data_IF_192862069107
#
_entry.id   IF_192862069107
#
_cell.length_a   1.000
_cell.length_b   1.000
_cell.length_c   1.000
_cell.angle_alpha   90.00
_cell.angle_beta   90.00
_cell.angle_gamma   90.00
#
_symmetry.space_group_name_H-M   'P 1'
#
loop_
_entity.id
_entity.type
_entity.pdbx_description
1 polymer ?
#
# COMPACT_ATOMS: atom_id res chain seq x y z
N UNK A 1 12.41 -33.30 0.54
CA UNK A 1 12.23 -31.54 0.40
C UNK A 1 13.13 -31.44 -0.92
N UNK A 2 12.57 -31.00 -2.19
CA UNK A 2 12.31 -30.60 -3.19
C UNK A 2 13.15 -29.18 -3.00
N UNK A 3 14.03 -28.59 -3.15
CA UNK A 3 14.99 -27.07 -3.49
C UNK A 3 14.60 -26.89 -4.40
N UNK A 4 13.76 -26.51 -4.94
CA UNK A 4 13.62 -25.16 -6.01
C UNK A 4 14.69 -24.32 -6.54
N UNK A 5 15.41 -24.65 -7.39
CA UNK A 5 16.84 -23.88 -7.82
C UNK A 5 15.60 -22.53 -7.86
N UNK A 6 15.73 -21.36 -7.33
CA UNK A 6 15.54 -20.11 -7.78
C UNK A 6 16.54 -19.38 -8.42
N UNK A 7 15.47 -19.30 -10.00
CA UNK A 7 16.03 -19.17 -11.54
C UNK A 7 16.29 -17.18 -11.60
N UNK A 8 14.92 -16.55 -10.41
CA UNK A 8 15.04 -15.50 -10.90
C UNK A 8 16.49 -14.85 -10.32
N UNK A 9 16.92 -13.42 -10.89
CA UNK A 9 18.21 -12.40 -10.49
C UNK A 9 17.55 -12.27 -9.52
N UNK A 10 18.63 -12.40 -8.18
CA UNK A 10 18.59 -11.52 -6.67
C UNK A 10 18.63 -10.08 -7.11
N UNK A 11 17.69 -9.03 -6.87
CA UNK A 11 17.40 -8.04 -7.15
C UNK A 11 18.46 -7.14 -6.30
N UNK A 12 19.12 -5.85 -6.69
CA UNK A 12 19.80 -5.13 -5.80
C UNK A 12 18.89 -3.65 -5.36
N UNK A 13 19.29 -3.06 -4.72
CA UNK A 13 18.61 -1.83 -4.16
C UNK A 13 19.29 -0.68 -4.83
N UNK A 14 18.80 0.07 -4.88
CA UNK A 14 19.74 1.35 -5.91
C UNK A 14 20.42 2.01 -4.66
N UNK A 15 21.64 2.69 -5.03
CA UNK A 15 22.76 3.54 -4.20
C UNK A 15 21.59 4.74 -3.27
N UNK A 16 21.83 4.25 -2.01
CA UNK A 16 21.28 5.43 -1.22
C UNK A 16 21.94 7.07 -1.57
N UNK A 17 20.76 7.82 -2.00
CA UNK A 17 21.04 9.22 -2.72
C UNK A 17 21.76 9.83 -1.40
N UNK A 18 21.79 9.90 -0.46
CA UNK A 18 22.21 10.63 0.65
C UNK A 18 22.13 9.56 2.25
N UNK A 19 23.19 8.45 2.18
CA UNK A 19 23.37 7.74 3.33
C UNK A 19 23.85 8.28 4.50
N UNK A 20 23.84 9.70 4.76
CA UNK A 20 23.98 10.07 6.61
C UNK A 20 22.62 11.20 6.52
N UNK A 21 21.87 11.05 5.72
CA UNK A 21 20.60 11.55 6.24
C UNK A 21 19.35 10.54 6.82
N UNK A 22 18.36 11.28 7.34
CA UNK A 22 17.34 10.07 8.33
C UNK A 22 16.34 11.20 7.99
N UNK A 23 16.20 12.43 7.37
CA UNK A 23 14.92 12.86 6.75
C UNK A 23 14.10 12.49 5.49
N UNK A 24 13.64 11.52 6.36
CA UNK A 24 12.82 11.32 4.61
C UNK A 24 11.94 11.70 4.37
N UNK A 25 11.12 11.11 3.12
CA UNK A 25 9.76 11.99 2.65
C UNK A 25 8.64 10.90 3.06
N UNK A 26 7.58 11.93 3.46
CA UNK A 26 6.83 10.98 3.77
C UNK A 26 4.99 10.64 2.98
N UNK A 27 4.75 9.49 3.28
CA UNK A 27 3.60 9.36 2.44
C UNK A 27 2.38 8.69 2.90
N UNK A 28 1.20 9.25 2.83
CA UNK A 28 -0.11 8.70 3.63
C UNK A 28 -0.46 7.11 2.44
N UNK A 29 -0.63 6.44 3.30
CA UNK A 29 -1.27 5.15 2.54
C UNK A 29 -2.80 5.25 2.18
N UNK A 30 -3.17 5.41 1.35
CA UNK A 30 -4.88 5.37 1.39
C UNK A 30 -5.35 3.50 1.00
N UNK A 31 -6.28 3.08 2.01
CA UNK A 31 -6.62 1.82 1.54
C UNK A 31 -8.34 2.42 1.32
N UNK A 32 -8.60 1.99 0.04
CA UNK A 32 -9.93 1.62 -0.49
C UNK A 32 -10.43 0.82 -0.37
N UNK A 33 -11.91 0.74 0.58
CA UNK A 33 -12.46 -0.75 0.39
C UNK A 33 -13.51 -0.70 -0.22
N UNK A 34 -13.31 -1.68 -1.87
CA UNK A 34 -14.37 -1.48 -2.61
C UNK A 34 -14.58 -2.92 -3.09
N UNK A 35 -15.37 -2.79 -4.27
CA UNK A 35 -15.96 -4.10 -5.20
C UNK A 35 -16.74 -3.74 -6.15
N UNK A 36 -16.75 -4.51 -7.20
CA UNK A 36 -17.69 -4.32 -8.51
C UNK A 36 -19.22 -4.35 -8.50
N UNK A 37 -19.90 -5.16 -7.21
CA UNK A 37 -21.22 -4.71 -6.63
C UNK A 37 -21.42 -4.24 -6.38
N UNK A 38 -20.35 -3.05 -5.99
CA UNK A 38 -20.97 -1.81 -4.88
C UNK A 38 -20.93 -0.84 -5.83
N UNK A 39 -22.75 -0.21 -6.11
CA UNK A 39 -23.60 0.81 -6.33
C UNK A 39 -22.93 2.21 -6.39
N UNK A 40 -22.30 2.91 -4.79
CA UNK A 40 -21.82 3.56 -4.44
C UNK A 40 -20.34 4.06 -4.53
N UNK A 41 -19.53 2.97 -5.13
CA UNK A 41 -17.95 2.76 -4.87
C UNK A 41 -17.31 3.75 -5.90
N UNK A 42 -17.66 4.15 -7.19
CA UNK A 42 -17.59 5.03 -8.34
C UNK A 42 -17.53 6.29 -7.50
N UNK A 43 -18.50 6.85 -6.74
CA UNK A 43 -18.43 8.31 -6.14
C UNK A 43 -17.25 8.36 -5.17
N UNK A 44 -16.75 7.48 -4.62
CA UNK A 44 -15.45 7.02 -3.70
C UNK A 44 -14.31 7.80 -4.41
N UNK A 45 -13.90 6.70 -5.34
CA UNK A 45 -13.23 6.90 -6.70
C UNK A 45 -13.02 8.48 -7.52
N UNK A 46 -14.35 8.92 -7.94
CA UNK A 46 -14.67 10.55 -8.23
C UNK A 46 -13.70 11.87 -7.01
N UNK A 47 -14.17 11.22 -5.91
CA UNK A 47 -13.48 12.03 -4.62
C UNK A 47 -12.21 11.41 -4.58
N UNK A 48 -11.72 10.44 -4.71
CA UNK A 48 -10.05 10.44 -4.62
C UNK A 48 -9.24 10.89 -6.00
N UNK A 49 -9.99 10.66 -7.24
CA UNK A 49 -9.39 11.16 -8.07
C UNK A 49 -9.18 12.72 -7.76
N UNK A 50 -10.44 13.54 -7.36
CA UNK A 50 -10.61 14.98 -7.34
C UNK A 50 -9.47 15.35 -6.22
N UNK A 51 -9.36 14.90 -5.17
CA UNK A 51 -8.32 14.93 -4.39
C UNK A 51 -7.03 14.64 -4.72
N UNK A 52 -6.16 13.57 -5.71
CA UNK A 52 -5.17 13.32 -6.43
C UNK A 52 -5.71 14.46 -7.31
N UNK A 53 -5.93 15.17 -7.97
CA UNK A 53 -5.70 16.06 -8.99
C UNK A 53 -5.07 16.91 -8.55
N UNK A 54 -5.38 17.69 -7.21
CA UNK A 54 -4.67 18.70 -6.65
C UNK A 54 -3.08 18.88 -6.27
N UNK A 55 -2.10 19.96 -6.85
CA UNK A 55 -0.73 19.77 -6.91
C UNK A 55 -0.66 19.77 -5.33
N UNK A 56 -1.18 20.07 -4.45
CA UNK A 56 -0.99 20.17 -2.73
C UNK A 56 -1.07 18.94 -2.02
N UNK A 57 -1.94 17.84 -2.77
CA UNK A 57 -1.26 16.65 -2.44
C UNK A 57 -0.38 15.53 -3.65
N UNK A 58 0.01 16.47 -4.24
CA UNK A 58 1.01 15.55 -5.24
C UNK A 58 2.63 14.55 -4.42
N UNK A 59 2.68 13.59 -4.54
CA UNK A 59 4.10 12.73 -4.13
C UNK A 59 3.22 12.94 -2.60
N UNK A 60 2.26 12.50 -1.80
CA UNK A 60 2.16 12.69 -0.71
C UNK A 60 1.29 11.03 -0.26
N UNK A 61 1.09 10.80 -1.32
CA UNK A 61 -0.11 9.66 -0.64
C UNK A 61 0.39 8.73 -2.17
N UNK A 62 -0.47 7.61 -1.73
CA UNK A 62 0.02 6.00 -2.38
C UNK A 62 -1.53 5.35 -2.25
N UNK A 63 -2.50 4.58 -2.91
CA UNK A 63 -3.85 4.37 -3.03
C UNK A 63 -3.50 2.57 -3.20
N UNK A 64 -4.31 2.17 -2.25
CA UNK A 64 -4.24 0.61 -2.20
C UNK A 64 -5.47 0.10 -2.38
N UNK A 65 -6.21 -0.19 -3.24
CA UNK A 65 -7.83 -0.86 -4.17
C UNK A 65 -8.08 -2.44 -3.15
N UNK A 66 -8.64 -2.30 -2.02
CA UNK A 66 -9.32 -3.40 -1.87
C UNK A 66 -10.48 -4.05 -2.20
N UNK A 67 -10.37 -5.21 -2.75
CA UNK A 67 -11.68 -5.51 -3.09
C UNK A 67 -12.13 -6.67 -2.23
N UNK A 68 -12.93 -6.11 -1.50
CA UNK A 68 -13.16 -7.28 -0.54
C UNK A 68 -15.06 -7.73 -0.64
N UNK A 69 -15.74 -6.63 -1.10
CA UNK A 69 -17.40 -6.03 -0.88
C UNK A 69 -17.59 -7.77 -1.28
N UNK A 70 -17.44 -8.40 -2.94
CA UNK A 70 -17.68 -9.62 -3.45
C UNK A 70 -16.93 -10.42 -4.09
N UNK A 71 -17.27 -11.88 -3.74
CA UNK A 71 -16.44 -12.79 -4.27
C UNK A 71 -15.90 -13.11 -6.12
N UNK A 72 -16.92 -12.40 -6.55
CA UNK A 72 -17.26 -12.53 -7.82
C UNK A 72 -16.37 -11.38 -8.69
N UNK A 73 -15.94 -10.74 -8.30
CA UNK A 73 -15.13 -9.54 -8.55
C UNK A 73 -13.94 -9.96 -8.94
N UNK A 74 -13.76 -9.45 -10.16
CA UNK A 74 -12.01 -9.99 -11.13
C UNK A 74 -10.77 -9.69 -10.10
N UNK A 75 -11.01 -8.61 -9.19
CA UNK A 75 -9.70 -7.94 -8.31
C UNK A 75 -10.16 -8.59 -6.78
N UNK A 76 -11.54 -9.23 -6.56
CA UNK A 76 -11.41 -10.27 -5.34
C UNK A 76 -10.16 -10.46 -4.59
N UNK A 77 -10.11 -10.17 -3.32
CA UNK A 77 -8.86 -10.47 -2.44
C UNK A 77 -9.60 -11.34 -0.66
N UNK A 78 -9.41 -12.07 -0.55
CA UNK A 78 -9.86 -13.00 0.39
C UNK A 78 -8.76 -12.51 1.62
N UNK A 79 -9.23 -11.56 2.49
CA UNK A 79 -8.27 -11.25 3.36
C UNK A 79 -9.58 -10.40 4.71
N UNK A 80 -8.85 -10.71 5.98
CA UNK A 80 -9.79 -9.79 7.09
C UNK A 80 -9.47 -8.80 7.34
N UNK A 81 -8.57 -7.90 6.18
CA UNK A 81 -8.39 -6.75 6.91
C UNK A 81 -9.62 -5.56 6.54
N UNK A 82 -10.64 -5.79 6.33
CA UNK A 82 -11.62 -4.67 5.88
C UNK A 82 -12.03 -4.79 7.88
N UNK A 83 -12.73 -6.35 8.39
CA UNK A 83 -12.68 -6.46 9.50
C UNK A 83 -12.11 -6.08 10.52
N UNK A 84 -10.34 -5.81 10.44
CA UNK A 84 -9.89 -5.22 11.25
C UNK A 84 -9.50 -3.92 11.06
N UNK A 85 -9.38 -3.29 10.20
CA UNK A 85 -10.18 -2.00 10.20
C UNK A 85 -11.52 -1.58 10.80
N UNK A 86 -12.48 -2.08 11.11
CA UNK A 86 -14.10 -2.03 11.02
C UNK A 86 -14.25 -1.65 9.96
N UNK A 87 -14.50 -2.12 8.60
CA UNK A 87 -14.82 -1.23 7.91
C UNK A 87 -16.85 -1.89 7.77
N UNK A 88 -17.67 -1.21 8.08
CA UNK A 88 -19.14 -1.75 7.82
C UNK A 88 -19.74 -1.25 6.96
N UNK A 89 -19.65 -0.46 6.03
CA UNK A 89 -19.93 -0.68 4.90
C UNK A 89 -18.74 0.19 3.49
N UNK A 90 -19.49 -0.31 2.69
CA UNK A 90 -18.84 0.16 1.79
C UNK A 90 -19.55 1.37 0.36
N UNK A 91 -19.41 2.43 -0.53
CA UNK A 91 -17.21 2.19 -0.09
C UNK A 91 -16.88 2.54 1.80
N UNK A 92 -15.46 3.02 1.73
CA UNK A 92 -15.11 3.42 3.05
C UNK A 92 -13.60 3.06 2.85
N UNK A 93 -12.98 4.61 2.87
CA UNK A 93 -11.45 4.91 3.06
C UNK A 93 -11.23 4.51 4.53
N UNK A 94 -9.74 3.99 4.48
CA UNK A 94 -8.74 4.28 5.60
C UNK A 94 -7.36 5.08 5.31
N UNK A 95 -6.85 5.36 6.28
CA UNK A 95 -5.27 6.40 6.17
C UNK A 95 -4.53 5.51 7.18
N UNK A 96 -3.25 4.98 6.22
CA UNK A 96 -2.07 4.96 7.53
C UNK A 96 -2.47 3.25 8.46
N UNK A 97 -3.34 2.62 7.80
CA UNK A 97 -3.96 1.36 8.52
C UNK A 97 -4.99 1.62 9.89
N UNK A 98 -5.01 3.14 10.18
CA UNK A 98 -5.36 3.51 11.05
C UNK A 98 -7.11 3.23 11.18
N UNK A 99 -7.92 2.39 11.88
CA UNK A 99 -9.00 1.87 11.76
C UNK A 99 -9.99 3.43 12.66
N UNK A 100 -9.40 4.70 12.72
CA UNK A 100 -10.10 5.80 13.35
C UNK A 100 -9.99 6.94 12.26
N UNK A 101 -8.99 6.55 11.08
CA UNK A 101 -9.58 7.96 9.84
C UNK A 101 -10.47 6.92 9.17
N UNK A 102 -11.04 6.69 9.10
CA UNK A 102 -12.39 5.80 8.92
C UNK A 102 -13.28 6.72 7.87
N UNK A 103 -13.49 6.81 6.27
CA UNK A 103 -13.96 8.18 5.85
C UNK A 103 -14.89 7.66 4.73
N UNK A 104 -16.49 7.77 4.82
CA UNK A 104 -17.32 7.17 4.08
C UNK A 104 -18.15 8.10 3.25
N UNK A 105 -18.05 8.72 3.42
CA UNK A 105 -18.98 10.58 2.74
C UNK A 105 -18.27 10.73 1.49
N UNK A 106 -18.29 9.94 0.67
CA UNK A 106 -18.15 9.99 -0.73
C UNK A 106 -18.12 11.62 -1.58
N UNK A 107 -19.43 12.51 -0.53
CA UNK A 107 -19.48 13.58 -1.27
C UNK A 107 -18.46 14.61 -0.62
N UNK A 108 -18.45 14.70 0.04
CA UNK A 108 -17.61 15.50 0.88
C UNK A 108 -15.38 15.65 1.16
N UNK A 109 -15.50 15.72 0.11
CA UNK A 109 -14.29 16.02 -0.62
C UNK A 109 -13.16 17.12 0.47
N UNK A 110 -13.82 18.02 0.54
CA UNK A 110 -13.17 18.86 1.87
C UNK A 110 -12.71 18.35 2.94
N UNK A 111 -14.20 17.63 3.38
CA UNK A 111 -13.83 17.06 4.81
C UNK A 111 -12.84 16.15 5.07
N UNK A 112 -12.39 15.45 3.46
CA UNK A 112 -11.75 14.05 3.27
C UNK A 112 -10.24 14.78 3.03
N UNK A 113 -9.81 16.17 2.75
CA UNK A 113 -8.95 17.15 2.70
C UNK A 113 -8.53 17.13 3.89
N UNK A 114 -8.97 17.53 4.87
CA UNK A 114 -9.19 17.74 6.28
C UNK A 114 -8.54 16.65 6.82
N UNK A 115 -8.98 15.69 6.71
CA UNK A 115 -8.92 14.50 7.22
C UNK A 115 -7.55 14.11 7.07
N UNK A 116 -6.92 13.87 5.83
CA UNK A 116 -5.85 13.91 5.17
C UNK A 116 -4.93 14.57 5.61
N UNK A 117 -5.15 16.23 5.91
CA UNK A 117 -3.64 16.77 6.02
C UNK A 117 -4.18 16.63 7.53
N UNK A 118 -4.64 16.51 8.66
CA UNK A 118 -4.36 15.58 10.21
C UNK A 118 -3.93 14.79 10.11
N UNK A 119 -4.10 13.46 9.36
CA UNK A 119 -2.73 12.45 9.13
C UNK A 119 -1.56 12.69 8.49
N UNK A 120 -1.08 13.36 7.50
CA UNK A 120 0.05 13.77 7.03
C UNK A 120 0.64 14.64 7.71
N UNK A 121 0.11 15.63 8.62
CA UNK A 121 0.63 16.30 9.38
C UNK A 121 0.76 15.34 10.87
N UNK A 122 0.64 14.64 11.12
CA UNK A 122 0.48 14.02 12.40
C UNK A 122 1.82 13.94 12.95
N UNK A 123 2.85 12.93 11.94
CA UNK A 123 3.89 12.68 11.87
C UNK A 123 4.93 12.67 11.16
N UNK A 124 6.53 12.66 11.62
CA UNK A 124 7.13 12.67 10.31
C UNK A 124 7.43 11.26 9.84
N UNK A 125 8.34 10.79 8.90
CA UNK A 125 8.71 9.59 8.13
C UNK A 125 9.44 9.45 9.40
N UNK A 126 9.13 8.27 9.87
CA UNK A 126 10.26 7.60 11.52
C UNK A 126 11.74 6.57 10.57
N UNK A 127 10.81 6.27 9.27
CA UNK A 127 11.47 5.51 8.39
C UNK A 127 11.82 5.61 6.85
N UNK A 128 12.69 5.47 6.01
CA UNK A 128 12.60 5.37 4.58
C UNK A 128 12.79 4.00 4.33
N UNK A 129 12.04 3.84 2.92
CA UNK A 129 12.11 2.79 2.42
C UNK A 129 12.79 2.71 1.01
N UNK A 130 13.74 1.66 0.46
CA UNK A 130 13.68 1.48 -0.77
C UNK A 130 13.32 -0.03 -0.71
N UNK A 131 13.32 -0.15 -2.66
CA UNK A 131 12.41 -1.47 -3.28
C UNK A 131 13.57 -1.78 -4.43
N UNK A 132 13.50 -2.90 -4.61
CA UNK A 132 13.86 -3.65 -5.98
C UNK A 132 13.24 -5.41 -6.41
N UNK A 133 13.07 -5.30 -7.53
CA UNK A 133 12.03 -6.45 -7.65
C UNK A 133 12.40 -7.15 -9.00
N UNK A 134 12.54 -8.29 -9.31
CA UNK A 134 12.66 -8.87 -11.04
C UNK A 134 11.68 -9.99 -10.70
N UNK A 135 10.71 -10.20 -11.33
CA UNK A 135 9.90 -11.29 -12.01
C UNK A 135 10.15 -12.37 -12.85
N UNK A 136 10.41 -13.52 -12.63
CA UNK A 136 11.16 -14.51 -14.22
C UNK A 136 10.20 -15.72 -13.85
N UNK A 137 9.11 -15.68 -14.67
CA UNK A 137 7.88 -16.49 -15.09
C UNK A 137 6.95 -16.19 -13.36
N UNK A 138 6.50 -16.36 -12.80
CA UNK A 138 5.40 -17.00 -11.56
C UNK A 138 6.59 -16.44 -10.71
N UNK A 139 7.45 -16.34 -10.34
CA UNK A 139 8.67 -15.82 -9.46
C UNK A 139 8.86 -14.47 -9.26
N UNK A 140 8.03 -13.59 -8.28
CA UNK A 140 8.46 -12.77 -7.82
C UNK A 140 9.69 -12.25 -7.03
N UNK A 141 10.85 -11.90 -6.88
CA UNK A 141 11.99 -11.70 -5.82
C UNK A 141 11.78 -9.91 -5.56
N UNK A 142 11.43 -9.62 -4.66
CA UNK A 142 11.18 -8.11 -4.04
C UNK A 142 12.50 -8.43 -2.79
N UNK A 143 13.45 -7.26 -2.87
CA UNK A 143 14.12 -6.71 -1.93
C UNK A 143 13.81 -5.56 -1.64
N UNK A 144 13.48 -5.60 -0.37
CA UNK A 144 12.99 -4.46 0.60
C UNK A 144 13.83 -3.96 1.71
N UNK A 145 14.51 -2.41 1.38
CA UNK A 145 15.52 -2.04 2.39
C UNK A 145 14.95 -0.66 3.55
N UNK A 146 15.04 -0.85 4.85
CA UNK A 146 14.38 0.14 5.45
C UNK A 146 15.31 0.56 6.15
N UNK A 147 15.26 1.96 6.41
CA UNK A 147 16.45 3.00 6.83
C UNK A 147 15.72 3.92 8.30
N UNK A 148 15.99 3.33 9.61
CA UNK A 148 15.18 4.05 11.16
C UNK A 148 15.94 5.80 10.69
N UNK A 149 14.87 6.44 11.12
CA UNK A 149 14.86 7.73 11.40
C UNK A 149 15.28 8.32 13.07
N UNK A 150 15.04 7.14 13.67
CA UNK A 150 14.56 7.31 15.08
C UNK A 150 15.08 5.74 15.57
N UNK A 151 15.34 5.63 16.87
CA UNK A 151 15.12 4.59 17.44
C UNK A 151 13.75 3.69 18.21
N UNK A 152 13.23 2.42 16.93
CA UNK A 152 11.99 2.20 17.07
C UNK A 152 12.06 0.30 17.05
N UNK A 153 10.12 -0.13 17.58
CA UNK A 153 10.43 -1.13 16.99
C UNK A 153 9.26 -0.69 15.74
N UNK A 154 9.65 -1.50 14.21
CA UNK A 154 9.28 -1.02 13.06
C UNK A 154 8.36 -2.15 12.80
N UNK A 155 7.42 -2.28 11.94
CA UNK A 155 6.37 -3.55 11.24
C UNK A 155 7.10 -3.39 9.58
N UNK A 156 7.66 -4.74 8.98
CA UNK A 156 7.45 -4.38 7.75
C UNK A 156 6.96 -5.27 6.85
N UNK A 157 6.36 -4.28 6.17
CA UNK A 157 5.21 -5.52 5.04
C UNK A 157 5.27 -4.85 3.80
N UNK A 158 4.93 -5.93 3.09
CA UNK A 158 4.81 -6.03 1.39
C UNK A 158 3.31 -6.32 0.84
N UNK A 159 3.01 -5.33 -0.28
CA UNK A 159 1.71 -5.36 -0.77
C UNK A 159 2.12 -5.32 -2.22
N UNK A 160 1.68 -6.70 -2.85
CA UNK A 160 1.76 -6.16 -4.63
C UNK A 160 0.14 -5.88 -5.15
N UNK A 161 0.20 -5.28 -5.82
CA UNK A 161 -1.44 -4.85 -6.45
C UNK A 161 -0.93 -4.79 -7.96
N UNK A 162 -1.85 -5.12 -9.07
CA UNK A 162 -2.11 -4.84 -10.07
C UNK A 162 -3.19 -4.07 -10.68
N UNK A 163 -2.65 -3.29 -11.67
CA UNK A 163 -3.74 -1.95 -12.46
C UNK A 163 -4.27 -3.01 -13.32
N UNK A 164 -5.54 -1.97 -14.55
CA UNK A 164 -5.89 -2.93 -15.22
C UNK A 164 -6.75 -3.74 -15.58
N UNK A 165 -7.36 -4.13 -14.25
CA UNK A 165 -8.09 -5.51 -14.36
C UNK A 165 -9.74 -4.70 -14.25
N UNK A 166 -10.04 -5.75 -15.55
CA UNK A 166 -11.48 -5.57 -16.36
C UNK A 166 -12.23 -6.02 -15.50
N UNK A 167 -13.33 -5.11 -14.94
CA UNK A 167 -14.49 -5.88 -13.79
C UNK A 167 -16.12 -4.84 -14.36
N UNK A 168 -16.96 -5.69 -14.37
CA UNK A 168 -18.21 -4.60 -14.40
C UNK A 168 -18.56 -3.55 -13.32
N UNK A 169 -18.55 -2.78 -13.57
CA UNK A 169 -18.92 -1.79 -12.05
C UNK A 169 -20.56 -1.72 -11.82
N UNK A 170 -21.35 -1.94 -10.98
CA UNK A 170 -22.35 -1.54 -10.61
C UNK A 170 -22.50 0.23 -10.30
N UNK A 171 -23.15 0.81 -10.48
CA UNK A 171 -23.29 1.92 -11.13
C UNK A 171 -24.60 3.12 -10.33
N UNK A 172 -24.45 3.67 -9.51
CA UNK A 172 -25.62 4.45 -8.49
C UNK A 172 -25.59 5.79 -9.22
N UNK A 173 -25.15 6.38 -10.75
CA UNK A 173 -25.56 7.43 -10.71
C UNK A 173 -24.28 8.10 -10.83
N UNK A 174 -23.14 7.62 -10.43
CA UNK A 174 -21.63 8.18 -10.50
C UNK A 174 -21.62 9.01 -12.27
N UNK A 175 -20.83 9.65 -12.75
CA UNK A 175 -20.43 10.37 -13.50
C UNK A 175 -19.17 10.48 -13.57
N UNK A 176 -18.94 10.35 -14.39
CA UNK A 176 -17.38 10.72 -14.44
C UNK A 176 -16.93 10.62 -15.92
N UNK A 177 -15.26 11.05 -16.19
CA UNK A 177 -14.52 11.03 -17.83
C UNK A 177 -14.27 9.47 -18.43
N UNK A 178 -13.80 8.96 -17.09
CA UNK A 178 -13.40 7.46 -17.30
C UNK A 178 -14.13 6.45 -16.96
N UNK A 179 -13.94 5.40 -17.63
CA UNK A 179 -14.41 4.01 -17.13
C UNK A 179 -14.31 3.55 -16.21
N UNK A 180 -15.24 3.29 -15.32
CA UNK A 180 -15.51 2.50 -13.64
C UNK A 180 -15.21 0.90 -13.85
N UNK A 181 -14.98 0.19 -15.01
CA UNK A 181 -15.25 -1.02 -15.43
C UNK A 181 -13.38 -1.21 -15.16
N UNK A 182 -12.45 -0.43 -15.20
CA UNK A 182 -11.25 -0.66 -15.03
C UNK A 182 -10.75 -0.25 -13.96
N UNK A 183 -9.76 -1.40 -13.09
CA UNK A 183 -9.89 -1.15 -11.54
C UNK A 183 -7.76 -1.38 -11.47
N UNK A 184 -7.60 -0.06 -10.71
CA UNK A 184 -6.68 0.07 -10.81
C UNK A 184 -6.01 -0.21 -9.15
N UNK A 185 -4.59 0.04 -9.06
CA UNK A 185 -4.14 -0.45 -7.64
C UNK A 185 -5.04 -1.31 -6.83
N UNK A 186 -5.36 -2.16 -7.52
CA UNK A 186 -5.96 -3.57 -6.42
C UNK A 186 -4.97 -4.14 -5.64
N UNK A 187 -5.25 -4.55 -4.67
CA UNK A 187 -4.18 -5.62 -3.88
C UNK A 187 -4.36 -7.10 -4.13
N UNK A 188 -3.46 -8.04 -4.86
CA UNK A 188 -3.74 -8.73 -5.07
C UNK A 188 -3.16 -9.75 -3.90
N UNK A 189 -1.82 -9.12 -3.07
CA UNK A 189 -1.24 -10.23 -2.18
C UNK A 189 -0.74 -9.21 -0.97
N UNK A 190 -1.01 -9.86 0.33
CA UNK A 190 -0.55 -9.06 1.46
C UNK A 190 0.67 -9.81 2.35
N UNK A 191 1.46 -9.25 2.23
CA UNK A 191 2.81 -10.20 2.95
C UNK A 191 3.01 -8.82 4.28
N UNK A 192 2.74 -9.79 5.37
CA UNK A 192 2.71 -9.06 6.31
C UNK A 192 1.30 -9.24 7.72
N UNK A 193 0.56 -10.23 6.94
CA UNK A 193 -0.66 -10.36 7.98
C UNK A 193 -0.26 -11.19 8.58
N UNK A 194 0.11 -10.64 10.63
CA UNK A 194 0.38 -12.18 11.44
C UNK A 194 -0.84 -12.61 11.88
N UNK A 195 -2.03 -12.05 11.97
CA UNK A 195 -3.44 -12.32 12.01
C UNK A 195 -4.58 -12.02 11.48
N UNK A 196 -5.61 -12.09 11.96
CA UNK A 196 -7.41 -11.73 11.60
C UNK A 196 -7.05 -10.17 11.40
N UNK A 197 -6.45 -9.73 12.46
CA UNK A 197 -5.56 -8.30 13.48
C UNK A 197 -4.93 -7.32 13.34
N UNK A 198 -3.88 -8.56 12.71
CA UNK A 198 -2.59 -7.56 12.68
C UNK A 198 -1.61 -7.47 11.44
N UNK A 199 -1.57 -6.04 10.84
CA UNK A 199 -0.88 -6.36 9.85
C UNK A 199 0.10 -5.65 9.67
N UNK A 200 0.61 -5.19 10.93
CA UNK A 200 1.71 -4.83 11.33
C UNK A 200 3.17 -5.11 10.16
N UNK A 201 3.51 -6.28 9.82
CA UNK A 201 4.33 -7.02 9.39
C UNK A 201 4.85 -7.48 10.09
N UNK A 202 6.65 -7.94 9.95
CA UNK A 202 7.56 -8.46 10.47
C UNK A 202 8.06 -7.62 11.28
N UNK A 203 8.08 -7.73 12.40
CA UNK A 203 8.89 -6.77 13.37
C UNK A 203 10.45 -6.95 13.54
N UNK A 204 11.09 -5.89 13.81
CA UNK A 204 12.06 -5.45 13.56
C UNK A 204 12.64 -4.28 14.67
N UNK A 205 13.61 -4.25 15.75
CA UNK A 205 13.53 -3.09 16.40
C UNK A 205 15.29 -2.43 15.64
N UNK A 206 15.31 -1.70 15.44
CA UNK A 206 16.32 -0.67 14.82
C UNK A 206 16.49 1.05 15.97
N UNK A 207 18.00 1.09 15.43
CA UNK A 207 18.16 2.24 16.00
C UNK A 207 18.63 3.28 14.39
N UNK A 208 18.51 4.80 15.34
CA UNK A 208 18.65 6.05 14.33
C UNK A 208 19.62 5.87 13.36
N UNK A 209 19.39 6.07 11.88
CA UNK A 209 20.46 5.17 11.14
C UNK A 209 20.48 3.90 10.58
N UNK A 210 20.22 2.96 11.33
CA UNK A 210 20.41 1.71 11.11
C UNK A 210 19.53 0.74 9.55
N UNK A 211 20.24 0.32 9.40
CA UNK A 211 19.18 -0.01 7.86
C UNK A 211 18.97 -1.81 7.99
N UNK A 212 18.10 -2.34 7.67
CA UNK A 212 17.45 -3.80 7.44
C UNK A 212 17.10 -3.99 5.97
N UNK A 213 17.45 -5.18 5.38
CA UNK A 213 17.25 -6.06 4.22
C UNK A 213 16.37 -7.45 4.33
N UNK A 214 15.27 -6.97 3.68
CA UNK A 214 14.78 -8.19 3.46
C UNK A 214 14.52 -8.51 1.95
N UNK A 215 14.40 -10.06 1.61
CA UNK A 215 14.17 -10.87 0.66
C UNK A 215 12.52 -11.28 0.23
N UNK A 216 11.99 -11.22 -0.47
CA UNK A 216 10.99 -11.89 -0.39
C UNK A 216 10.67 -12.68 -1.75
N UNK A 217 10.32 -14.01 -1.44
CA UNK A 217 10.14 -14.59 -2.66
C UNK A 217 8.58 -15.47 -3.00
N UNK A 218 7.96 -14.60 -4.36
CA UNK A 218 6.44 -14.36 -4.14
C UNK A 218 5.66 -15.23 -4.85
N UNK A 219 4.79 -16.53 -5.02
CA UNK A 219 4.53 -16.96 -6.10
C UNK A 219 3.71 -16.08 -6.69
N UNK A 220 3.27 -15.68 -8.15
CA UNK A 220 2.63 -14.97 -9.09
C UNK A 220 1.81 -15.90 -9.77
N UNK A 221 -0.02 -15.26 -9.64
CA UNK A 221 -0.85 -16.66 -10.42
C UNK A 221 -1.09 -16.06 -11.50
N UNK A 222 -1.13 -17.13 -12.91
CA UNK A 222 -1.26 -17.38 -13.90
C UNK A 222 -1.99 -15.71 -14.32
N UNK A 223 -2.94 -15.82 -13.72
CA UNK A 223 -4.21 -14.52 -14.53
C UNK A 223 -3.78 -13.15 -14.02
N UNK A 224 -2.60 -12.84 -13.71
CA UNK A 224 -1.95 -11.83 -12.76
C UNK A 224 -0.82 -11.10 -14.21
N UNK A 225 -0.85 -9.93 -14.63
CA UNK A 225 -0.82 -9.36 -15.90
C UNK A 225 0.62 -8.64 -15.08
N UNK A 226 2.09 -9.48 -15.12
CA UNK A 226 3.20 -9.00 -14.33
C UNK A 226 3.82 -7.26 -14.86
N UNK A 227 3.23 -7.02 -15.98
CA UNK A 227 3.22 -5.27 -16.40
C UNK A 227 2.56 -4.62 -16.38
N UNK A 228 1.32 -4.78 -15.27
CA UNK A 228 0.86 -4.09 -14.62
C UNK A 228 1.01 -4.22 -13.10
N UNK A 229 2.16 -5.09 -12.87
CA UNK A 229 2.04 -5.42 -11.28
C UNK A 229 3.09 -4.27 -10.33
N UNK A 230 2.52 -3.70 -9.43
CA UNK A 230 3.65 -2.99 -8.72
C UNK A 230 3.81 -3.53 -6.95
N UNK A 231 4.52 -3.04 -6.50
CA UNK A 231 4.68 -3.78 -4.75
C UNK A 231 5.11 -2.38 -4.07
N UNK A 232 4.05 -2.51 -2.83
CA UNK A 232 4.01 -1.62 -1.91
C UNK A 232 4.79 -1.84 -0.88
N UNK A 233 6.03 -0.96 -0.52
CA UNK A 233 6.68 -1.10 1.14
C UNK A 233 6.04 -0.62 1.68
N UNK A 234 5.88 -1.11 2.77
CA UNK A 234 5.35 -0.35 3.99
C UNK A 234 5.80 -0.41 5.40
N UNK A 235 6.41 0.42 6.02
CA UNK A 235 7.03 0.57 7.12
C UNK A 235 5.48 0.95 8.25
N UNK A 236 5.25 0.17 8.61
CA UNK A 236 4.56 0.38 10.48
C UNK A 236 5.52 0.99 11.19
N UNK A 237 5.31 1.63 12.09
CA UNK A 237 5.33 2.06 13.57
C UNK A 237 4.57 1.29 14.50
N UNK A 238 5.22 0.35 15.71
CA UNK A 238 4.66 0.00 16.40
C UNK A 238 4.59 0.67 17.89
N UNK A 239 3.34 0.51 18.68
CA UNK A 239 3.52 0.97 20.19
C UNK A 239 4.73 0.31 20.86
N UNK A 240 5.13 0.60 22.18
CA UNK A 240 5.81 0.16 23.24
C UNK A 240 5.50 -1.79 23.44
N UNK A 241 4.27 -1.62 23.69
CA UNK A 241 3.69 -2.45 23.93
C UNK A 241 3.86 -3.93 22.67
N UNK A 242 3.29 -3.22 21.40
CA UNK A 242 3.85 -4.10 20.32
C UNK A 242 2.58 -4.55 19.40
N UNK A 243 1.32 -4.07 20.16
CA UNK A 243 0.04 -4.43 20.07
C UNK A 243 -0.98 -3.53 19.37
N UNK A 244 -0.51 -2.46 19.22
CA UNK A 244 -1.12 -0.81 18.24
C UNK A 244 0.01 -0.87 17.24
N UNK A 245 -0.23 -0.61 16.13
CA UNK A 245 0.59 -0.18 15.04
C UNK A 245 0.02 0.95 13.85
N UNK A 246 0.48 1.59 13.40
CA UNK A 246 -0.14 2.62 12.14
C UNK A 246 0.70 2.34 11.35
N UNK A 247 0.82 2.62 9.84
CA UNK A 247 1.82 2.67 8.74
C UNK A 247 2.44 4.25 8.60
N UNK A 248 3.40 4.15 8.68
CA UNK A 248 4.07 5.58 9.03
C UNK A 248 4.60 6.39 7.93
N UNK A 249 5.40 4.81 6.58
CA UNK A 249 5.51 4.94 5.31
C UNK A 249 5.39 4.41 4.65
N UNK A 250 5.23 4.96 3.07
CA UNK A 250 4.94 3.78 2.07
C UNK A 250 5.89 4.25 0.64
N UNK A 251 6.02 3.30 0.28
CA UNK A 251 6.99 3.47 -1.19
C UNK A 251 5.89 2.82 -2.21
N UNK A 252 5.90 2.88 -3.57
CA UNK A 252 5.41 2.40 -4.96
C UNK A 252 6.36 1.91 -5.86
N UNK A 253 6.79 0.54 -6.19
CA UNK A 253 7.66 0.20 -7.02
C UNK A 253 7.47 -0.35 -8.14
N UNK A 254 6.95 -0.14 -9.44
CA UNK A 254 7.05 -1.28 -10.42
C UNK A 254 7.66 -2.47 -10.41
N UNK A 255 7.26 -3.70 -10.90
CA UNK A 255 7.57 -4.90 -10.89
C UNK A 255 8.77 -4.64 -11.80
N UNK A 256 9.83 -5.43 -11.96
CA UNK A 256 11.04 -5.41 -12.48
C UNK A 256 12.12 -3.74 -12.96
N UNK A 257 11.35 -3.01 -10.97
CA UNK A 257 12.20 -1.51 -11.34
C UNK A 257 12.25 -1.65 -10.03
N UNK A 258 13.48 -0.62 -9.61
CA UNK A 258 13.77 -0.33 -7.87
C UNK A 258 13.04 1.14 -7.69
N UNK A 259 12.98 1.25 -6.75
CA UNK A 259 13.14 2.92 -6.19
C UNK A 259 14.10 2.61 -4.62
N UNK A 260 14.78 4.27 -4.97
CA UNK A 260 15.61 4.80 -3.73
C UNK A 260 15.38 4.84 -2.31
N UNK A 261 15.49 5.11 -1.37
CA UNK A 261 15.07 6.06 -0.44
C UNK A 261 15.13 7.63 -0.94
N UNK A 262 13.81 8.14 -0.35
CA UNK A 262 13.44 9.61 -0.65
C UNK A 262 13.69 10.38 0.35
N UNK A 263 14.42 11.61 0.46
CA UNK A 263 14.52 12.50 1.17
C UNK A 263 13.67 13.59 1.04
N UNK A 264 13.72 14.52 1.95
CA UNK A 264 12.77 16.22 1.89
C UNK A 264 13.92 16.84 1.33
N UNK A 265 13.62 18.01 0.38
CA UNK A 265 14.64 19.07 0.13
C UNK A 265 14.56 20.11 0.80
#
# INVERSE_FOLDING_TARGET
>A
MTVTAISAAIPELPADPSPTSTDFSRRVLIQQFTGTNCGFCPFMVNLLRNFGASPANEGKWILAAIHTYNQSDPAYISTPIDGAMGVGSYPTVCLDLDKTTRWSNYNDLNGFQKLFNTEYNSAKAKAGIALSSVLDGNQLVVKLGVKAAEDGVYGLALWVLEDGINGKQANNGASGTESYDIHNNCVRLIVGQNSSKDFSGEKVSLKAGEMVERYYLLDIQDDWVGANMHILGIVNTLNPSGDAYTANNVVNCPVDDSVAYSYNK
#
